data_IF_000201507263
#
_entry.id   IF_000201507263
#
_cell.length_a   1.000
_cell.length_b   1.000
_cell.length_c   1.000
_cell.angle_alpha   90.00
_cell.angle_beta   90.00
_cell.angle_gamma   90.00
#
_symmetry.space_group_name_H-M   'P 1'
#
loop_
_entity.id
_entity.type
_entity.pdbx_description
1 polymer ?
#
# COMPACT_ATOMS: atom_id res chain seq x y z
N UNK A 1 16.45 -30.32 -24.39
CA UNK A 1 17.81 -30.20 -23.86
C UNK A 1 17.83 -29.69 -22.83
N UNK A 2 18.36 -31.13 -22.04
CA UNK A 2 19.21 -30.96 -20.63
C UNK A 2 20.23 -29.65 -20.19
N UNK A 3 19.86 -28.51 -19.77
CA UNK A 3 20.80 -27.59 -19.82
C UNK A 3 20.91 -27.89 -18.18
N UNK A 4 22.28 -28.19 -17.57
CA UNK A 4 22.78 -28.08 -17.03
C UNK A 4 22.44 -27.61 -14.74
N UNK A 5 22.70 -28.92 -14.50
CA UNK A 5 23.25 -29.19 -13.12
C UNK A 5 24.43 -28.07 -12.41
N UNK A 6 23.90 -27.25 -12.86
CA UNK A 6 24.67 -26.36 -11.91
C UNK A 6 24.47 -26.28 -10.46
N UNK A 7 25.32 -26.46 -9.63
CA UNK A 7 25.17 -26.77 -8.36
C UNK A 7 23.89 -25.09 -7.76
N UNK A 8 23.94 -25.51 -7.18
CA UNK A 8 22.48 -24.03 -6.16
C UNK A 8 23.45 -23.04 -5.67
N UNK A 9 24.65 -23.93 -4.83
CA UNK A 9 25.48 -22.61 -3.97
C UNK A 9 25.88 -21.90 -5.38
N UNK A 10 26.72 -21.76 -6.53
CA UNK A 10 27.11 -21.46 -7.64
C UNK A 10 26.34 -20.77 -8.33
N UNK A 11 24.95 -20.96 -8.37
CA UNK A 11 23.83 -20.10 -8.71
C UNK A 11 23.28 -19.46 -7.89
N UNK A 12 23.23 -19.52 -6.10
CA UNK A 12 23.28 -18.17 -5.30
C UNK A 12 24.49 -17.21 -5.23
N UNK A 13 25.78 -17.82 -5.41
CA UNK A 13 26.96 -16.74 -5.36
C UNK A 13 26.66 -16.25 -7.09
N UNK A 14 26.49 -15.96 -8.09
CA UNK A 14 26.30 -15.52 -9.34
C UNK A 14 25.11 -14.05 -9.16
N UNK A 15 23.91 -15.20 -8.55
CA UNK A 15 22.88 -14.10 -8.11
C UNK A 15 23.69 -13.16 -6.96
N UNK A 16 24.18 -13.10 -6.04
CA UNK A 16 24.91 -12.37 -5.15
C UNK A 16 25.38 -11.43 -5.85
N UNK A 17 26.21 -11.24 -6.89
CA UNK A 17 26.49 -10.12 -7.46
C UNK A 17 25.87 -9.18 -8.80
N UNK A 18 24.65 -10.09 -9.01
CA UNK A 18 23.92 -9.05 -9.77
C UNK A 18 23.10 -7.64 -8.65
N UNK A 19 22.61 -7.16 -9.52
CA UNK A 19 21.68 -5.99 -9.14
C UNK A 19 20.63 -6.12 -8.96
N UNK A 20 19.33 -5.97 -8.17
CA UNK A 20 18.23 -6.43 -8.43
C UNK A 20 17.00 -6.15 -9.50
N UNK A 21 17.81 -5.26 -10.62
CA UNK A 21 17.07 -5.64 -11.92
C UNK A 21 17.16 -6.56 -13.02
N UNK A 22 18.85 -6.85 -12.63
CA UNK A 22 19.29 -8.13 -13.49
C UNK A 22 18.49 -9.29 -12.73
N UNK A 23 18.71 -9.25 -11.59
CA UNK A 23 17.96 -10.77 -10.96
C UNK A 23 16.30 -10.41 -10.68
N UNK A 24 15.68 -9.25 -10.88
CA UNK A 24 14.23 -9.41 -11.53
C UNK A 24 13.79 -10.27 -12.85
N UNK A 25 15.01 -9.58 -13.64
CA UNK A 25 15.13 -9.96 -15.11
C UNK A 25 15.21 -11.46 -15.29
N UNK A 26 15.98 -12.51 -14.48
CA UNK A 26 16.60 -13.78 -14.59
C UNK A 26 15.13 -14.93 -14.32
N UNK A 27 14.24 -14.50 -13.50
CA UNK A 27 12.99 -14.64 -12.91
C UNK A 27 12.26 -15.53 -14.14
N UNK A 28 12.28 -14.89 -15.46
CA UNK A 28 11.68 -15.55 -16.39
C UNK A 28 12.45 -16.34 -17.25
N UNK A 29 13.66 -17.29 -16.65
CA UNK A 29 14.13 -18.09 -17.46
C UNK A 29 13.84 -19.67 -16.60
N UNK A 30 13.01 -20.20 -15.56
CA UNK A 30 12.80 -21.27 -15.25
C UNK A 30 11.49 -20.94 -13.82
N UNK A 31 10.60 -22.27 -13.79
CA UNK A 31 10.51 -21.68 -12.22
C UNK A 31 11.63 -21.96 -10.97
N UNK A 32 12.42 -22.70 -11.18
CA UNK A 32 13.13 -22.99 -10.34
C UNK A 32 14.18 -21.46 -9.83
N UNK A 33 14.78 -20.70 -11.59
CA UNK A 33 14.88 -19.56 -11.35
C UNK A 33 14.02 -18.50 -10.77
N UNK A 34 12.90 -18.36 -11.07
CA UNK A 34 12.06 -17.37 -10.07
C UNK A 34 12.27 -17.60 -8.61
N UNK A 35 12.01 -18.77 -8.44
CA UNK A 35 11.63 -18.84 -6.99
C UNK A 35 12.92 -18.30 -6.00
N UNK A 36 14.39 -19.07 -6.83
CA UNK A 36 15.58 -18.67 -5.92
C UNK A 36 16.37 -17.15 -6.37
N UNK A 37 15.59 -16.53 -7.54
CA UNK A 37 15.92 -15.05 -7.27
C UNK A 37 14.82 -14.39 -6.18
N UNK A 38 13.31 -14.73 -6.28
CA UNK A 38 12.74 -14.01 -5.06
C UNK A 38 13.32 -14.52 -3.65
N UNK A 39 13.41 -15.70 -3.75
CA UNK A 39 14.10 -16.00 -2.29
C UNK A 39 15.38 -15.26 -2.04
N UNK A 40 16.36 -14.67 -2.63
CA UNK A 40 17.54 -14.05 -2.78
C UNK A 40 17.18 -12.65 -2.27
N UNK A 41 16.30 -12.44 -2.81
CA UNK A 41 16.14 -10.72 -2.77
C UNK A 41 15.55 -10.45 -1.59
N UNK A 42 13.93 -11.57 -0.85
CA UNK A 42 13.67 -11.41 0.25
C UNK A 42 14.94 -11.32 1.47
N UNK A 43 15.80 -12.44 1.49
CA UNK A 43 16.80 -12.75 2.39
C UNK A 43 17.73 -11.37 2.52
N UNK A 44 18.10 -11.08 1.15
CA UNK A 44 18.83 -9.96 1.25
C UNK A 44 18.05 -8.40 1.48
N UNK A 45 16.95 -8.54 1.42
CA UNK A 45 15.85 -7.50 2.26
C UNK A 45 15.72 -7.86 3.78
N UNK A 46 15.57 -8.73 4.34
CA UNK A 46 15.74 -8.96 5.77
C UNK A 46 17.42 -8.80 6.24
N UNK A 47 18.09 -9.42 5.64
CA UNK A 47 19.60 -9.26 5.96
C UNK A 47 20.06 -7.71 6.34
N UNK A 48 19.89 -6.36 5.19
CA UNK A 48 19.84 -5.20 5.01
C UNK A 48 18.76 -4.26 6.50
N UNK A 49 17.86 -5.45 6.95
CA UNK A 49 16.63 -4.90 7.68
C UNK A 49 16.00 -3.90 6.72
N UNK A 50 15.84 -3.71 5.84
CA UNK A 50 15.22 -2.79 5.00
C UNK A 50 13.43 -2.56 5.87
N UNK A 51 12.89 -1.13 5.97
CA UNK A 51 11.96 -0.90 6.51
C UNK A 51 10.79 -0.14 6.04
N UNK A 52 9.70 -0.89 6.49
CA UNK A 52 8.68 0.09 5.95
C UNK A 52 8.04 1.43 7.28
N UNK A 53 8.25 1.93 6.61
CA UNK A 53 8.02 3.49 8.05
C UNK A 53 6.33 3.54 7.92
N UNK A 54 5.05 3.40 8.86
CA UNK A 54 3.85 4.08 8.53
C UNK A 54 3.52 5.16 9.29
N UNK A 55 3.48 6.18 9.01
CA UNK A 55 3.34 7.81 9.28
C UNK A 55 1.86 7.57 10.08
N UNK A 56 1.31 7.75 10.57
CA UNK A 56 0.00 8.40 11.23
C UNK A 56 -0.13 9.72 11.26
N UNK A 57 -1.38 10.53 10.73
CA UNK A 57 -1.42 11.46 11.06
C UNK A 57 -1.02 12.39 10.41
N UNK A 58 -1.19 13.65 10.79
CA UNK A 58 -0.49 15.37 10.31
C UNK A 58 -0.06 16.09 11.05
N UNK A 59 1.11 16.33 10.51
CA UNK A 59 2.48 17.92 10.90
C UNK A 59 1.37 18.66 11.81
N UNK A 60 2.23 18.63 13.02
CA UNK A 60 2.97 18.26 13.52
C UNK A 60 3.14 17.43 14.67
N UNK A 61 1.43 17.34 14.52
CA UNK A 61 1.39 15.61 15.48
C UNK A 61 1.50 14.04 14.72
N UNK A 62 2.98 13.97 14.38
CA UNK A 62 3.16 12.21 13.50
C UNK A 62 3.27 11.39 14.47
N UNK A 63 2.99 10.27 14.72
CA UNK A 63 3.72 9.59 15.01
C UNK A 63 4.08 8.02 13.93
N UNK A 64 5.30 7.66 14.11
CA UNK A 64 5.69 6.91 12.97
C UNK A 64 6.33 5.22 13.84
N UNK A 65 6.03 4.62 12.93
CA UNK A 65 6.06 3.22 13.53
C UNK A 65 6.58 2.43 12.81
N UNK A 66 8.02 1.40 12.66
CA UNK A 66 8.68 0.88 11.43
C UNK A 66 8.32 -0.58 11.63
N UNK A 67 7.93 -0.89 10.60
CA UNK A 67 7.79 -2.30 9.93
C UNK A 67 8.84 -2.90 9.42
N UNK A 68 9.57 -4.82 9.76
CA UNK A 68 10.26 -5.42 9.22
C UNK A 68 10.14 -6.53 8.44
N UNK A 69 10.77 -6.93 7.41
CA UNK A 69 10.35 -8.26 6.90
C UNK A 69 10.53 -9.42 7.78
N UNK A 70 9.60 -10.47 8.02
CA UNK A 70 9.62 -11.03 8.75
C UNK A 70 9.18 -12.70 8.43
N UNK A 71 8.09 -12.61 7.00
CA UNK A 71 8.26 -14.02 6.47
C UNK A 71 8.06 -13.24 5.20
N UNK A 72 7.66 -14.29 4.38
CA UNK A 72 7.60 -14.62 2.89
C UNK A 72 6.92 -15.49 2.29
N UNK A 73 5.98 -15.76 1.60
CA UNK A 73 5.01 -16.98 1.23
C UNK A 73 5.31 -16.89 -0.35
N UNK A 74 5.75 -18.06 -0.63
CA UNK A 74 6.63 -18.40 -2.20
C UNK A 74 4.81 -18.35 -2.88
N UNK A 75 4.14 -18.87 -2.72
CA UNK A 75 2.91 -19.74 -2.83
C UNK A 75 1.97 -18.14 -4.11
N UNK A 76 1.88 -17.32 -2.57
CA UNK A 76 1.18 -16.17 -3.09
C UNK A 76 2.00 -14.89 -3.35
N UNK A 77 3.36 -15.06 -3.55
CA UNK A 77 4.24 -14.18 -3.84
C UNK A 77 4.19 -12.76 -2.86
N UNK A 78 4.08 -12.95 -1.64
CA UNK A 78 3.61 -12.11 -0.61
C UNK A 78 4.93 -12.07 0.46
N UNK A 79 5.19 -10.35 0.87
CA UNK A 79 6.15 -10.23 1.81
C UNK A 79 5.61 -10.22 2.95
N UNK A 80 5.56 -10.48 4.38
CA UNK A 80 5.11 -10.12 5.32
C UNK A 80 5.82 -9.24 5.48
N UNK A 81 5.05 -8.09 6.72
CA UNK A 81 6.51 -6.94 7.34
C UNK A 81 5.31 -6.85 9.06
N UNK A 82 6.28 -6.54 9.86
CA UNK A 82 5.76 -6.87 11.13
C UNK A 82 6.38 -5.47 12.07
N UNK A 83 5.73 -4.89 12.88
CA UNK A 83 6.55 -4.22 14.47
C UNK A 83 7.39 -5.50 14.56
N UNK A 84 8.72 -4.63 15.32
CA UNK A 84 9.28 -5.24 16.07
C UNK A 84 8.81 -5.77 17.54
N UNK A 85 9.13 -7.21 18.34
CA UNK A 85 8.13 -7.10 19.31
C UNK A 85 8.14 -6.15 20.47
N UNK A 86 6.95 -5.67 20.44
CA UNK A 86 7.08 -4.62 21.69
C UNK A 86 6.45 -3.10 20.96
N UNK A 87 6.69 -2.98 20.00
CA UNK A 87 6.31 -1.66 18.92
C UNK A 87 4.87 -1.68 18.12
N UNK A 88 4.21 -2.22 18.95
CA UNK A 88 2.88 -2.49 17.92
C UNK A 88 1.72 -1.44 17.86
N UNK A 89 2.26 -0.58 19.20
CA UNK A 89 1.05 0.77 19.27
C UNK A 89 1.83 1.92 19.09
N UNK A 90 1.01 2.36 18.31
CA UNK A 90 0.94 4.11 17.69
C UNK A 90 0.20 4.96 18.38
N UNK A 91 0.74 5.79 19.74
CA UNK A 91 -0.20 6.98 20.36
C UNK A 91 0.44 8.19 19.63
N UNK A 92 -0.61 8.97 19.79
CA UNK A 92 -0.36 10.29 18.66
C UNK A 92 0.04 11.39 20.41
N UNK A 93 1.47 10.65 20.87
CA UNK A 93 2.01 11.62 21.90
C UNK A 93 2.77 12.99 21.09
N UNK A 94 2.38 14.09 21.26
CA UNK A 94 2.99 14.92 20.85
C UNK A 94 4.87 15.20 21.24
N UNK A 95 5.29 15.04 19.71
CA UNK A 95 6.69 14.68 19.46
C UNK A 95 7.63 15.49 20.12
N UNK A 96 8.15 14.78 21.21
CA UNK A 96 8.98 15.24 22.19
C UNK A 96 10.21 15.39 21.67
N UNK A 97 10.38 16.33 20.51
CA UNK A 97 11.85 16.07 19.98
C UNK A 97 12.12 17.67 20.27
N UNK A 98 12.94 17.21 21.57
CA UNK A 98 13.51 18.51 22.13
C UNK A 98 13.93 19.73 21.57
N UNK A 99 13.97 19.60 20.47
CA UNK A 99 14.47 20.76 19.67
C UNK A 99 13.46 21.69 18.62
N UNK A 100 12.23 21.77 19.04
CA UNK A 100 10.79 22.19 18.62
C UNK A 100 10.32 23.13 19.80
N UNK A 101 11.61 23.86 20.45
CA UNK A 101 10.81 24.97 21.43
C UNK A 101 10.08 26.35 20.95
N UNK A 102 9.71 26.02 19.96
CA UNK A 102 8.61 27.55 19.54
C UNK A 102 7.49 27.27 18.26
N UNK A 103 6.57 28.20 18.61
CA UNK A 103 5.48 28.28 17.94
C UNK A 103 4.20 26.70 18.18
N UNK A 104 3.83 27.03 18.86
CA UNK A 104 2.02 27.08 19.43
C UNK A 104 1.45 26.40 21.03
N UNK A 105 1.58 27.61 21.78
CA UNK A 105 0.94 27.54 23.03
C UNK A 105 -0.06 27.69 23.12
N UNK A 106 -1.11 27.18 21.83
CA UNK A 106 -2.68 27.11 22.00
C UNK A 106 -2.67 25.25 22.00
N UNK A 107 -3.60 25.04 22.95
CA UNK A 107 -4.03 23.65 23.08
C UNK A 107 -5.20 23.51 21.94
N UNK A 108 -4.55 22.52 21.02
CA UNK A 108 -5.19 21.88 19.81
C UNK A 108 -7.04 22.06 20.00
N UNK A 109 -7.71 22.70 18.95
CA UNK A 109 -9.27 22.66 19.10
C UNK A 109 -9.73 21.22 19.57
N UNK A 110 -10.97 20.96 20.43
CA UNK A 110 -11.41 19.63 20.84
C UNK A 110 -11.77 18.90 19.86
N UNK A 111 -12.30 19.32 18.62
CA UNK A 111 -12.64 18.75 17.55
C UNK A 111 -11.39 17.91 16.97
N UNK A 112 -10.31 17.67 16.86
CA UNK A 112 -8.84 17.79 16.77
C UNK A 112 -9.10 16.25 16.38
N UNK A 113 -8.90 15.73 17.73
CA UNK A 113 -9.10 14.75 18.21
C UNK A 113 -9.50 13.65 17.18
N UNK A 114 -10.72 14.03 16.82
CA UNK A 114 -11.57 12.90 16.22
C UNK A 114 -10.88 12.58 14.36
N UNK A 115 -10.15 13.93 13.52
CA UNK A 115 -9.61 13.45 12.17
C UNK A 115 -8.54 13.09 12.07
N UNK A 116 -7.67 13.13 13.18
CA UNK A 116 -5.66 13.60 13.32
C UNK A 116 -5.82 12.00 12.88
N UNK A 117 -6.23 10.65 13.26
CA UNK A 117 -5.86 9.41 13.06
C UNK A 117 -6.83 8.78 11.39
N UNK A 118 -7.03 10.03 10.62
CA UNK A 118 -7.90 9.54 9.56
C UNK A 118 -6.91 9.41 8.47
N UNK A 119 -5.21 9.90 8.69
CA UNK A 119 -4.67 9.63 7.29
C UNK A 119 -3.34 8.91 8.19
N UNK A 120 -3.06 7.70 7.02
CA UNK A 120 -1.97 6.87 7.09
C UNK A 120 -0.84 7.42 5.86
N UNK A 121 0.73 7.42 6.30
CA UNK A 121 1.65 7.91 4.81
C UNK A 121 2.44 6.07 5.31
N UNK A 122 2.14 5.24 4.43
CA UNK A 122 3.65 4.49 4.12
C UNK A 122 4.71 5.02 3.46
N UNK A 123 5.94 5.22 4.19
CA UNK A 123 7.32 5.63 3.36
C UNK A 123 8.27 4.13 3.73
N UNK A 124 8.73 4.02 2.16
CA UNK A 124 9.72 2.71 2.25
C UNK A 124 11.27 3.58 2.60
N UNK A 125 12.13 2.73 3.29
CA UNK A 125 13.68 3.49 3.45
C UNK A 125 13.67 3.58 2.65
N UNK A 126 14.36 5.18 2.44
CA UNK A 126 14.87 5.46 1.88
C UNK A 126 16.68 4.88 1.67
N UNK A 127 16.32 3.87 0.56
CA UNK A 127 18.08 3.60 -0.16
C UNK A 127 18.29 5.42 -0.97
N UNK A 128 19.39 5.76 -0.46
CA UNK A 128 20.12 6.94 -0.92
C UNK A 128 19.61 6.69 -2.61
N UNK A 129 19.04 7.42 -3.87
CA UNK A 129 18.58 7.19 -4.70
C UNK A 129 19.85 7.35 -5.44
N UNK A 130 19.80 5.73 -6.06
CA UNK A 130 20.78 6.00 -7.15
C UNK A 130 19.76 6.12 -8.02
N UNK A 131 20.01 8.11 -7.99
CA UNK A 131 19.02 8.58 -9.02
C UNK A 131 19.77 7.53 -10.25
N UNK A 132 19.39 7.07 -10.70
CA UNK A 132 19.54 6.91 -12.17
C UNK A 132 20.68 8.02 -12.80
N UNK A 133 21.85 7.47 -13.37
CA UNK A 133 22.79 8.36 -13.54
C UNK A 133 22.69 9.17 -15.23
N UNK A 134 21.26 9.16 -15.21
CA UNK A 134 20.87 10.00 -16.45
C UNK A 134 21.60 10.89 -16.16
N UNK A 135 22.63 10.89 -17.41
CA UNK A 135 24.01 12.33 -17.71
C UNK A 135 23.32 13.32 -17.37
N UNK A 136 23.63 14.37 -16.51
CA UNK A 136 23.73 15.53 -15.88
C UNK A 136 23.88 16.20 -16.96
N UNK A 137 24.27 16.32 -18.01
CA UNK A 137 25.10 17.17 -19.13
C UNK A 137 23.48 16.70 -20.37
N UNK A 138 22.58 15.60 -20.13
CA UNK A 138 21.44 16.20 -20.83
C UNK A 138 20.07 16.38 -20.58
N UNK A 139 20.13 16.81 -19.46
CA UNK A 139 18.87 18.06 -18.74
C UNK A 139 19.91 19.17 -18.38
N UNK A 140 20.79 19.38 -18.95
CA UNK A 140 21.43 21.23 -18.77
C UNK A 140 21.19 21.68 -20.38
N UNK A 141 20.66 21.27 -20.82
CA UNK A 141 19.70 21.36 -22.50
C UNK A 141 18.93 21.94 -22.46
N UNK A 142 17.65 21.61 -21.26
CA UNK A 142 16.50 22.29 -21.40
C UNK A 142 16.70 23.41 -20.02
N UNK A 143 15.50 24.38 -20.74
CA UNK A 143 15.17 25.38 -19.99
C UNK A 143 14.97 24.72 -18.38
N UNK A 144 14.87 26.31 -17.37
CA UNK A 144 14.77 25.44 -15.91
C UNK A 144 13.84 25.10 -15.19
N UNK A 145 11.91 25.07 -16.36
CA UNK A 145 11.04 24.97 -16.09
C UNK A 145 10.65 23.07 -16.76
N UNK A 146 11.31 22.92 -17.53
CA UNK A 146 11.67 21.34 -18.45
C UNK A 146 12.44 20.66 -17.36
N UNK A 147 13.51 21.71 -16.78
CA UNK A 147 14.78 20.63 -16.21
C UNK A 147 13.59 20.19 -14.99
N UNK A 148 13.59 21.50 -14.13
CA UNK A 148 12.48 21.18 -12.72
C UNK A 148 11.39 20.27 -12.97
N UNK A 149 10.51 19.82 -13.87
CA UNK A 149 9.58 18.98 -14.83
C UNK A 149 10.47 17.34 -14.90
N UNK A 150 11.33 17.50 -16.06
CA UNK A 150 12.16 16.13 -15.65
C UNK A 150 12.78 15.38 -14.41
N UNK A 151 13.26 16.34 -13.89
CA UNK A 151 13.86 15.87 -12.84
C UNK A 151 12.81 15.27 -11.87
N UNK A 152 11.55 15.71 -11.53
CA UNK A 152 10.34 15.93 -10.56
C UNK A 152 10.24 14.55 -11.14
N UNK A 153 9.55 14.13 -12.47
CA UNK A 153 8.67 12.64 -13.45
C UNK A 153 10.40 11.90 -13.22
N UNK A 154 11.50 11.48 -13.17
CA UNK A 154 12.66 10.63 -13.09
C UNK A 154 12.75 10.46 -12.20
N UNK A 155 12.61 11.10 -11.23
CA UNK A 155 12.96 10.83 -9.50
C UNK A 155 11.61 10.37 -8.83
N UNK A 156 10.48 10.68 -9.37
CA UNK A 156 9.57 9.59 -8.72
C UNK A 156 9.72 7.82 -8.74
N UNK A 157 9.09 7.73 -7.51
CA UNK A 157 9.28 6.20 -7.69
C UNK A 157 7.56 5.79 -6.67
N UNK A 158 6.44 5.71 -7.15
CA UNK A 158 5.02 5.42 -6.63
C UNK A 158 5.06 4.52 -5.17
N UNK A 159 6.30 3.77 -5.22
CA UNK A 159 6.11 3.03 -3.85
C UNK A 159 6.74 3.35 -2.72
N UNK A 160 7.52 5.11 -2.93
CA UNK A 160 8.63 5.62 -1.34
C UNK A 160 7.74 6.07 -0.76
N UNK A 161 6.14 6.39 -1.52
CA UNK A 161 5.40 7.20 -0.66
C UNK A 161 3.85 6.77 -0.97
N UNK A 162 3.44 6.35 -0.52
CA UNK A 162 1.49 6.07 -0.24
C UNK A 162 0.39 6.28 0.95
N UNK A 163 -0.50 7.32 0.90
CA UNK A 163 -1.33 7.81 1.39
C UNK A 163 -2.67 7.25 1.34
N UNK A 164 -3.12 6.79 2.65
CA UNK A 164 -4.67 6.32 2.71
C UNK A 164 -5.37 7.03 3.92
N UNK A 165 -6.56 6.50 3.60
CA UNK A 165 -7.91 7.23 4.70
C UNK A 165 -8.17 6.03 5.12
N UNK A 166 -7.49 6.49 6.83
CA UNK A 166 -8.36 5.31 7.66
C UNK A 166 -9.71 5.11 8.09
N UNK A 167 -10.38 4.38 8.37
CA UNK A 167 -11.79 4.30 8.75
C UNK A 167 -11.90 4.97 9.68
N UNK A 168 -13.11 5.15 9.75
CA UNK A 168 -13.49 6.67 11.11
C UNK A 168 -13.79 5.22 12.10
N UNK A 169 -12.83 5.81 13.42
CA UNK A 169 -13.65 5.00 14.42
C UNK A 169 -14.82 5.06 15.39
N UNK A 170 -15.81 4.01 15.57
CA UNK A 170 -17.09 4.39 16.16
C UNK A 170 -16.37 4.10 17.03
N UNK A 171 -17.12 4.72 18.36
CA UNK A 171 -16.95 4.15 19.79
C UNK A 171 -17.89 3.05 20.38
N UNK A 172 -18.71 2.60 19.30
CA UNK A 172 -19.95 1.27 19.34
C UNK A 172 -19.41 0.23 19.43
N UNK A 173 -19.63 0.07 20.49
CA UNK A 173 -19.40 -2.00 20.69
C UNK A 173 -19.53 -2.78 19.62
N UNK A 174 -18.87 -2.36 18.60
CA UNK A 174 -18.83 -4.25 17.68
C UNK A 174 -18.85 -5.11 18.56
N UNK A 175 -20.27 -6.54 18.41
CA UNK A 175 -20.00 -7.73 19.14
C UNK A 175 -18.80 -8.72 19.17
N UNK A 176 -17.73 -8.57 19.66
CA UNK A 176 -17.00 -10.13 20.00
C UNK A 176 -16.03 -10.42 19.40
N UNK A 177 -15.69 -9.96 17.95
CA UNK A 177 -14.67 -10.49 16.94
C UNK A 177 -13.45 -8.94 17.36
N UNK A 178 -12.49 -9.51 17.65
CA UNK A 178 -10.97 -8.82 17.41
C UNK A 178 -11.05 -8.13 15.80
N UNK A 179 -10.95 -6.98 16.51
CA UNK A 179 -11.76 -5.38 15.58
C UNK A 179 -10.39 -5.20 14.54
N UNK A 180 -10.00 -6.12 13.75
CA UNK A 180 -9.11 -6.38 13.13
C UNK A 180 -9.49 -5.32 11.82
N UNK A 181 -8.97 -4.03 11.62
CA UNK A 181 -9.10 -3.03 10.46
C UNK A 181 -8.30 -3.47 8.99
N UNK A 182 -9.01 -2.99 7.80
CA UNK A 182 -7.73 -3.53 7.09
C UNK A 182 -7.97 -2.44 5.60
N UNK A 183 -6.85 -1.75 5.68
CA UNK A 183 -6.73 -0.96 4.62
C UNK A 183 -6.06 -1.31 3.57
N UNK A 184 -5.71 -1.09 1.81
CA UNK A 184 -5.01 -1.62 1.23
C UNK A 184 -5.76 -1.04 -0.27
N UNK A 185 -4.48 -1.24 -1.20
CA UNK A 185 -5.00 -1.76 -2.77
C UNK A 185 -4.31 -2.81 -3.25
N UNK A 186 -4.25 -2.89 -4.33
CA UNK A 186 -3.80 -4.04 -5.41
C UNK A 186 -2.89 -4.84 -5.23
N UNK A 187 -1.89 -3.67 -4.32
CA UNK A 187 -0.25 -4.13 -4.21
C UNK A 187 0.18 -4.35 -2.58
N UNK A 188 -0.68 -4.12 -1.78
CA UNK A 188 -0.63 -4.19 -0.50
C UNK A 188 -1.73 -4.56 0.38
N UNK A 189 -1.77 -5.09 1.61
CA UNK A 189 -2.95 -4.76 2.60
C UNK A 189 -2.39 -4.82 3.91
N UNK A 190 -2.88 -3.44 4.38
CA UNK A 190 -2.33 -3.17 6.03
C UNK A 190 -3.63 -4.03 6.99
N UNK A 191 -2.99 -4.63 8.09
CA UNK A 191 -4.08 -4.56 9.04
C UNK A 191 -3.41 -3.70 10.40
N UNK A 192 -4.62 -3.83 11.00
CA UNK A 192 -4.73 -2.44 12.06
C UNK A 192 -6.00 -2.83 12.78
N UNK A 193 -5.73 -2.33 14.49
CA UNK A 193 -7.10 -2.31 15.12
C UNK A 193 -6.93 -0.79 16.02
N UNK A 194 -7.85 -0.36 16.60
CA UNK A 194 -8.37 0.50 17.28
C UNK A 194 -7.94 0.19 18.87
N UNK A 195 -7.28 0.72 19.55
CA UNK A 195 -6.92 0.42 21.31
C UNK A 195 -7.92 1.43 21.58
N UNK A 196 -9.10 1.29 22.59
CA UNK A 196 -9.14 2.41 23.54
C UNK A 196 -8.21 2.73 24.27
N UNK A 197 -8.39 4.14 24.68
CA UNK A 197 -7.41 4.55 25.89
C UNK A 197 -8.27 3.68 27.26
N UNK A 198 -6.54 3.77 27.72
CA UNK A 198 -6.81 2.88 29.25
C UNK A 198 -7.76 3.69 30.19
N UNK A 199 -7.93 4.95 30.23
CA UNK A 199 -8.06 6.04 31.06
C UNK A 199 -9.76 6.12 31.43
N UNK A 200 -10.35 5.54 29.97
CA UNK A 200 -11.41 5.37 29.87
C UNK A 200 -12.78 4.30 30.74
N UNK A 201 -12.08 3.51 31.30
CA UNK A 201 -13.23 2.92 32.52
C UNK A 201 -13.49 3.93 33.36
N UNK A 202 -14.25 4.92 33.06
CA UNK A 202 -15.38 5.26 34.63
C UNK A 202 -16.60 5.36 33.99
N UNK A 203 -17.36 4.58 34.39
CA UNK A 203 -18.70 4.52 33.98
C UNK A 203 -19.87 5.62 34.27
N UNK A 204 -19.11 6.59 34.52
CA UNK A 204 -20.70 7.34 35.07
C UNK A 204 -20.23 9.13 35.21
N UNK A 205 -19.04 9.47 34.20
CA UNK A 205 -18.96 10.90 34.24
C UNK A 205 -19.83 11.73 32.62
N UNK A 206 -21.14 12.46 33.24
CA UNK A 206 -21.90 13.45 32.76
C UNK A 206 -21.20 15.09 32.73
N UNK A 207 -19.68 14.53 32.47
CA UNK A 207 -18.82 15.44 32.79
C UNK A 207 -18.61 16.83 31.90
N UNK A 208 -19.14 17.69 31.25
CA UNK A 208 -19.03 18.74 30.77
C UNK A 208 -17.76 18.68 30.11
N UNK A 209 -18.38 18.79 28.29
CA UNK A 209 -17.01 19.68 27.30
C UNK A 209 -15.72 18.95 27.01
N UNK A 210 -15.52 17.84 27.43
CA UNK A 210 -13.72 17.67 27.10
C UNK A 210 -14.41 16.41 25.78
N UNK A 211 -13.49 16.62 24.90
CA UNK A 211 -13.56 15.34 23.74
C UNK A 211 -13.00 14.40 24.17
N UNK A 212 -13.83 13.48 23.79
CA UNK A 212 -12.59 11.78 23.98
C UNK A 212 -11.55 11.87 23.48
N UNK A 213 -10.85 11.19 24.42
CA UNK A 213 -8.79 11.26 23.64
C UNK A 213 -8.74 10.37 22.54
N UNK A 214 -8.16 10.85 21.37
CA UNK A 214 -7.89 10.17 20.21
C UNK A 214 -7.66 8.60 20.56
N UNK A 215 -8.29 7.97 19.74
CA UNK A 215 -7.72 5.89 19.90
C UNK A 215 -6.49 5.98 19.58
N UNK A 216 -5.78 4.94 20.25
CA UNK A 216 -4.24 4.85 19.83
C UNK A 216 -4.90 3.32 18.53
N UNK A 217 -3.72 3.18 18.16
CA UNK A 217 -4.03 2.78 16.48
C UNK A 217 -2.81 1.25 16.92
N UNK A 218 -3.15 0.26 16.78
CA UNK A 218 -2.02 -1.07 16.91
C UNK A 218 -2.11 -1.76 15.64
N UNK A 219 -0.83 -1.38 15.21
CA UNK A 219 -0.64 -1.93 13.76
C UNK A 219 0.07 -3.44 13.55
N UNK A 220 -1.30 -4.49 13.06
CA UNK A 220 -0.63 -6.25 13.10
C UNK A 220 0.59 -6.40 11.89
N UNK A 221 0.24 -6.12 11.01
CA UNK A 221 0.95 -6.42 9.64
C UNK A 221 0.79 -5.81 8.80
N UNK A 222 1.73 -5.61 8.01
CA UNK A 222 1.65 -5.23 5.99
C UNK A 222 2.23 -6.42 5.38
N UNK A 223 1.03 -6.62 4.58
CA UNK A 223 1.24 -7.47 3.57
C UNK A 223 1.87 -7.09 1.76
N UNK A 224 2.33 -6.88 1.28
CA UNK A 224 3.39 -6.42 -0.18
C UNK A 224 3.36 -7.94 -0.64
N UNK A 225 3.11 -7.45 -1.95
CA UNK A 225 3.41 -8.31 -3.39
C UNK A 225 4.65 -7.99 -3.31
N UNK A 226 5.17 -9.07 -4.00
CA UNK A 226 7.11 -9.03 -3.81
C UNK A 226 7.17 -8.01 -5.62
N UNK A 227 6.28 -7.96 -6.65
CA UNK A 227 6.22 -7.08 -7.59
C UNK A 227 6.33 -5.85 -6.71
N UNK A 228 5.59 -4.83 -5.53
CA UNK A 228 5.56 -4.04 -5.00
C UNK A 228 7.18 -3.78 -4.34
N UNK A 229 7.88 -4.49 -3.39
CA UNK A 229 8.98 -4.67 -3.29
C UNK A 229 9.73 -4.07 -4.14
N UNK A 230 10.29 -5.14 -5.28
CA UNK A 230 11.16 -4.58 -6.32
C UNK A 230 11.06 -3.27 -7.09
N UNK A 231 9.68 -3.22 -7.39
CA UNK A 231 9.37 -1.63 -8.07
C UNK A 231 10.06 -0.28 -7.35
N UNK A 232 10.53 -0.52 -6.19
CA UNK A 232 11.34 0.33 -5.36
C UNK A 232 12.38 0.66 -5.84
N UNK A 233 13.10 -0.18 -6.37
CA UNK A 233 14.26 -0.33 -7.76
C UNK A 233 14.30 0.30 -8.79
N UNK A 234 12.81 -0.49 -9.64
CA UNK A 234 12.44 -0.02 -10.71
C UNK A 234 10.76 0.24 -10.78
N UNK A 235 10.59 1.69 -10.92
CA UNK A 235 9.14 2.17 -10.75
C UNK A 235 8.30 1.82 -11.76
N UNK A 236 8.74 0.92 -13.11
CA UNK A 236 8.21 0.54 -13.87
C UNK A 236 7.34 -0.53 -13.80
N UNK A 237 8.03 -1.37 -13.09
CA UNK A 237 7.30 -2.97 -12.58
C UNK A 237 6.22 -2.43 -12.47
N UNK A 238 4.92 -3.17 -12.51
CA UNK A 238 3.48 -3.18 -12.52
C UNK A 238 3.28 -4.08 -11.08
N UNK A 239 3.06 -3.96 -9.88
CA UNK A 239 2.31 -4.42 -9.05
C UNK A 239 1.43 -5.47 -9.71
N UNK A 240 0.93 -6.97 -9.33
CA UNK A 240 -0.02 -7.66 -9.50
C UNK A 240 -1.13 -7.72 -8.44
N UNK A 241 -1.95 -8.12 -8.39
CA UNK A 241 -3.18 -8.24 -7.22
C UNK A 241 -2.94 -8.74 -6.03
N UNK A 242 -2.24 -8.99 -5.10
CA UNK A 242 -2.30 -9.25 -4.06
C UNK A 242 -3.31 -9.89 -3.82
N UNK A 243 -3.36 -12.16 -3.63
CA UNK A 243 -4.07 -13.08 -3.30
C UNK A 243 -5.09 -12.66 -4.45
N UNK A 244 -4.12 -12.54 -5.65
CA UNK A 244 -5.31 -12.97 -7.41
C UNK A 244 -5.87 -14.32 -7.13
N UNK A 245 -5.83 -15.29 -6.66
CA UNK A 245 -6.24 -16.94 -6.68
C UNK A 245 -7.52 -16.44 -6.00
N UNK A 246 -7.59 -15.96 -4.71
CA UNK A 246 -8.64 -15.36 -3.80
C UNK A 246 -9.73 -14.35 -4.71
N UNK A 247 -9.19 -13.31 -5.05
CA UNK A 247 -10.35 -12.65 -5.42
C UNK A 247 -10.84 -13.32 -6.80
N UNK A 248 -10.28 -13.81 -7.57
CA UNK A 248 -10.60 -14.54 -8.64
C UNK A 248 -11.55 -15.79 -8.32
N UNK A 249 -11.14 -16.57 -6.71
CA UNK A 249 -12.17 -17.88 -6.48
C UNK A 249 -13.72 -16.58 -6.07
N UNK A 250 -13.22 -15.36 -5.38
CA UNK A 250 -13.99 -14.90 -4.84
C UNK A 250 -14.98 -14.39 -6.08
N UNK A 251 -14.72 -13.58 -6.98
CA UNK A 251 -14.79 -13.32 -8.49
C UNK A 251 -16.07 -14.20 -9.06
N UNK A 252 -15.80 -15.48 -9.32
CA UNK A 252 -16.46 -16.45 -9.65
C UNK A 252 -17.30 -17.30 -8.72
N UNK A 253 -17.52 -17.27 -7.20
CA UNK A 253 -18.34 -17.30 -6.57
C UNK A 253 -19.77 -16.46 -7.01
N UNK A 254 -19.12 -14.49 -6.51
CA UNK A 254 -20.15 -14.20 -6.57
C UNK A 254 -21.10 -14.21 -8.36
N UNK A 255 -20.26 -14.28 -9.28
CA UNK A 255 -20.56 -14.17 -10.64
C UNK A 255 -21.70 -15.75 -10.62
N UNK A 256 -21.33 -17.07 -10.58
CA UNK A 256 -21.59 -18.30 -10.97
C UNK A 256 -23.07 -18.38 -9.92
N UNK A 257 -22.64 -18.07 -8.58
CA UNK A 257 -24.25 -18.27 -7.62
C UNK A 257 -24.60 -17.33 -7.37
N UNK A 258 -24.21 -16.09 -7.67
CA UNK A 258 -25.43 -14.97 -6.88
C UNK A 258 -25.29 -13.79 -8.11
N UNK A 259 -25.04 -14.36 -9.34
CA UNK A 259 -25.23 -13.13 -10.44
C UNK A 259 -24.59 -11.81 -10.09
N UNK A 260 -23.86 -11.53 -9.03
CA UNK A 260 -22.63 -10.42 -8.96
C UNK A 260 -21.25 -10.38 -9.72
N UNK A 261 -21.52 -9.29 -10.85
CA UNK A 261 -20.33 -8.89 -11.81
C UNK A 261 -19.47 -8.29 -11.77
N UNK A 262 -19.77 -7.01 -10.70
CA UNK A 262 -19.41 -6.34 -10.27
C UNK A 262 -19.21 -5.67 -8.40
N UNK A 263 -18.31 -5.61 -7.76
CA UNK A 263 -17.68 -5.31 -6.42
C UNK A 263 -16.28 -3.78 -6.50
N UNK A 264 -16.22 -3.33 -5.22
CA UNK A 264 -15.21 -2.94 -4.55
C UNK A 264 -13.76 -3.73 -4.13
N UNK A 265 -13.06 -4.67 -4.71
CA UNK A 265 -12.35 -5.24 -4.68
C UNK A 265 -11.59 -4.85 -3.04
N UNK A 266 -11.18 -3.65 -2.99
CA UNK A 266 -10.72 -3.02 -1.73
C UNK A 266 -11.44 -2.54 -0.62
N UNK A 267 -12.31 -2.78 -0.89
CA UNK A 267 -13.77 -2.40 0.65
C UNK A 267 -13.15 -3.23 1.57
N UNK A 268 -13.61 -3.07 2.86
CA UNK A 268 -12.83 -3.44 4.04
C UNK A 268 -13.76 -4.78 4.29
N UNK A 269 -14.91 -5.63 4.01
CA UNK A 269 -15.47 -6.04 4.07
C UNK A 269 -14.65 -7.47 2.85
N UNK A 270 -14.89 -7.21 1.83
CA UNK A 270 -13.80 -7.76 0.70
C UNK A 270 -12.13 -8.27 0.98
N UNK A 271 -11.69 -7.18 1.82
CA UNK A 271 -10.25 -7.25 2.38
C UNK A 271 -10.28 -8.23 3.55
N UNK A 272 -11.09 -7.77 4.36
CA UNK A 272 -12.03 -9.15 5.81
C UNK A 272 -11.97 -10.33 4.77
N UNK A 273 -12.61 -10.69 4.24
CA UNK A 273 -12.93 -12.02 3.97
C UNK A 273 -11.51 -13.03 2.59
N UNK A 274 -10.52 -11.97 2.46
CA UNK A 274 -9.66 -12.15 1.01
C UNK A 274 -8.64 -12.96 2.16
N UNK A 275 -8.02 -12.11 3.22
CA UNK A 275 -7.17 -12.64 4.58
C UNK A 275 -8.13 -14.02 5.13
N UNK A 276 -9.04 -14.10 5.79
CA UNK A 276 -9.64 -14.70 6.49
C UNK A 276 -9.67 -15.96 5.86
N UNK A 277 -10.02 -16.69 4.45
CA UNK A 277 -9.64 -17.76 3.99
C UNK A 277 -7.85 -18.27 4.16
N UNK A 278 -6.85 -17.36 4.24
CA UNK A 278 -5.49 -18.07 5.25
C UNK A 278 -5.64 -19.16 6.30
N UNK A 279 -6.88 -19.56 7.08
CA UNK A 279 -6.62 -19.98 8.43
C UNK A 279 -7.56 -21.80 7.50
N UNK A 280 -6.22 -22.49 7.43
CA UNK A 280 -7.17 -24.00 7.19
C UNK A 280 -7.94 -24.44 8.07
N UNK A 281 -8.84 -24.74 7.85
CA UNK A 281 -9.56 -25.67 9.12
C UNK A 281 -9.27 -26.84 8.67
N UNK A 282 -8.21 -27.08 9.54
CA UNK A 282 -7.86 -28.04 10.27
C UNK A 282 -7.96 -28.08 11.45
N UNK A 283 -8.72 -29.09 12.14
CA UNK A 283 -9.46 -30.16 12.39
C UNK A 283 -10.51 -30.80 12.09
N UNK A 284 -11.35 -30.38 11.92
CA UNK A 284 -12.93 -30.96 11.56
C UNK A 284 -12.64 -32.03 10.95
N UNK A 285 -12.56 -33.28 11.13
CA UNK A 285 -12.87 -34.36 10.56
C UNK A 285 -13.93 -34.30 9.45
N UNK A 286 -13.63 -34.52 8.33
CA UNK A 286 -14.53 -35.14 7.08
C UNK A 286 -15.74 -35.53 7.51
N UNK A 287 -16.78 -34.95 8.43
CA UNK A 287 -18.18 -35.55 8.45
C UNK A 287 -18.74 -36.05 7.34
N UNK A 288 -19.01 -36.96 6.60
CA UNK A 288 -18.80 -37.69 5.43
C UNK A 288 -20.41 -37.27 4.24
N UNK A 289 -20.95 -36.24 5.31
CA UNK A 289 -22.50 -36.00 4.73
C UNK A 289 -22.76 -34.15 4.64
N UNK A 290 -21.88 -33.44 4.84
CA UNK A 290 -21.96 -32.25 4.99
C UNK A 290 -21.22 -31.64 3.79
N UNK A 291 -21.40 -31.56 2.44
CA UNK A 291 -20.79 -30.84 1.30
C UNK A 291 -21.15 -29.63 1.87
N UNK A 292 -20.38 -28.84 2.69
CA UNK A 292 -21.22 -27.40 2.78
C UNK A 292 -20.84 -26.49 1.72
N UNK A 293 -21.74 -26.20 0.99
CA UNK A 293 -21.55 -25.58 -0.74
C UNK A 293 -20.64 -24.14 0.15
N UNK A 294 -19.63 -23.88 -1.08
CA UNK A 294 -18.38 -22.99 -0.52
C UNK A 294 -19.83 -21.55 -0.56
N UNK A 295 -20.43 -21.33 0.20
CA UNK A 295 -21.67 -20.21 0.55
C UNK A 295 -21.02 -19.17 0.85
N UNK A 296 -21.25 -17.85 0.34
CA UNK A 296 -20.35 -16.49 0.89
C UNK A 296 -21.13 -16.43 2.19
N UNK A 297 -20.20 -15.75 3.51
CA UNK A 297 -21.03 -15.43 4.19
C UNK A 297 -22.17 -14.33 4.33
N UNK A 298 -22.93 -14.29 5.08
CA UNK A 298 -24.47 -13.72 4.71
C UNK A 298 -24.38 -11.87 4.47
N UNK A 299 -23.07 -11.75 5.58
CA UNK A 299 -23.04 -10.93 5.74
C UNK A 299 -22.21 -9.75 4.56
N UNK A 300 -21.11 -10.71 4.10
CA UNK A 300 -20.70 -10.19 2.47
C UNK A 300 -21.19 -10.24 1.34
N UNK A 301 -22.21 -10.83 1.55
CA UNK A 301 -22.96 -11.24 0.12
C UNK A 301 -24.38 -10.13 0.19
N UNK A 302 -24.90 -9.71 1.73
CA UNK A 302 -25.83 -8.45 1.95
C UNK A 302 -24.80 -6.89 1.27
N UNK A 303 -23.44 -7.15 1.53
CA UNK A 303 -22.66 -5.73 1.46
C UNK A 303 -22.41 -6.16 -0.07
N UNK A 304 -22.48 -6.96 -0.58
CA UNK A 304 -22.09 -6.61 -2.28
C UNK A 304 -23.45 -6.78 -2.96
N UNK A 305 -24.55 -6.99 -2.61
CA UNK A 305 -25.96 -6.77 -3.27
C UNK A 305 -26.14 -5.56 -2.97
N UNK A 306 -25.88 -4.89 -1.56
CA UNK A 306 -26.59 -3.27 -1.41
C UNK A 306 -25.59 -2.58 -2.63
N UNK A 307 -24.54 -2.52 -2.24
CA UNK A 307 -23.02 -1.77 -3.03
C UNK A 307 -22.47 -2.40 -4.68
N UNK A 308 -23.20 -3.25 -5.56
CA UNK A 308 -22.96 -3.94 -6.77
C UNK A 308 -22.39 -2.70 -7.61
N UNK A 309 -22.46 -1.31 -7.48
CA UNK A 309 -22.10 -0.79 -8.77
C UNK A 309 -21.38 0.39 -8.28
N UNK A 310 -20.76 0.59 -6.55
CA UNK A 310 -19.98 1.93 -6.09
C UNK A 310 -18.87 1.23 -5.88
N UNK A 311 -17.69 2.04 -6.07
CA UNK A 311 -16.55 1.95 -5.39
C UNK A 311 -16.51 3.04 -4.04
N UNK A 312 -16.25 2.36 -3.38
CA UNK A 312 -16.74 3.01 -2.18
C UNK A 312 -16.05 4.17 -1.31
N UNK A 313 -14.39 3.55 -1.54
CA UNK A 313 -13.21 4.64 -1.26
C UNK A 313 -12.91 5.27 -2.28
N UNK A 314 -12.52 6.80 -2.05
CA UNK A 314 -12.16 7.94 -3.10
C UNK A 314 -10.75 7.28 -3.98
N UNK A 315 -9.86 6.69 -3.07
CA UNK A 315 -8.78 5.73 -4.04
C UNK A 315 -9.52 4.84 -4.63
N UNK A 316 -10.02 3.90 -4.75
CA UNK A 316 -11.11 2.75 -5.62
C UNK A 316 -11.58 3.56 -6.40
N UNK A 317 -12.75 4.77 -6.12
CA UNK A 317 -13.33 5.12 -7.79
C UNK A 317 -11.83 5.92 -8.50
N UNK A 318 -10.57 6.29 -7.60
CA UNK A 318 -9.39 7.62 -8.60
C UNK A 318 -8.69 6.12 -9.66
N UNK A 319 -8.47 4.93 -8.72
CA UNK A 319 -8.29 4.15 -9.78
C UNK A 319 -8.41 3.79 -10.69
N UNK A 320 -9.43 3.24 -10.73
CA UNK A 320 -10.99 2.76 -11.49
C UNK A 320 -10.73 3.78 -12.67
N UNK A 321 -11.07 4.85 -12.44
CA UNK A 321 -11.15 6.30 -13.75
C UNK A 321 -9.64 6.16 -14.07
N UNK A 322 -8.70 6.09 -13.61
CA UNK A 322 -7.32 6.44 -14.49
C UNK A 322 -6.97 5.15 -15.43
N UNK A 323 -7.58 3.74 -14.75
CA UNK A 323 -7.58 3.04 -15.66
C UNK A 323 -8.14 3.05 -16.85
N UNK A 324 -9.28 3.03 -16.84
CA UNK A 324 -10.60 4.14 -17.52
C UNK A 324 -9.96 4.45 -18.60
N UNK A 325 -9.19 5.63 -18.25
CA UNK A 325 -8.06 6.64 -19.21
C UNK A 325 -6.71 6.09 -19.53
N UNK A 326 -6.47 4.77 -19.06
CA UNK A 326 -4.84 4.11 -19.74
C UNK A 326 -4.22 5.06 -18.95
N UNK A 327 -4.45 5.52 -17.92
CA UNK A 327 -3.73 6.44 -17.25
C UNK A 327 -3.21 5.47 -15.47
N UNK A 328 -1.58 5.45 -15.25
CA UNK A 328 -1.09 4.50 -14.24
C UNK A 328 -2.22 5.16 -12.99
N UNK A 329 -2.61 4.28 -11.94
CA UNK A 329 -3.52 4.57 -11.02
C UNK A 329 -2.56 5.03 -9.97
N UNK A 330 -0.95 4.61 -10.06
CA UNK A 330 -0.07 4.91 -9.02
C UNK A 330 0.22 5.95 -9.03
N UNK A 331 0.05 6.85 -10.52
CA UNK A 331 0.08 8.53 -10.41
C UNK A 331 -0.54 9.12 -9.66
N UNK A 332 -1.63 8.43 -8.45
CA UNK A 332 -2.05 9.53 -7.61
C UNK A 332 -1.20 9.69 -6.29
N UNK A 333 0.26 8.74 -6.19
CA UNK A 333 0.85 9.46 -5.54
C UNK A 333 1.47 9.84 -5.85
N UNK A 334 1.51 10.61 -6.92
CA UNK A 334 2.94 11.40 -7.54
C UNK A 334 2.72 12.88 -7.07
N UNK A 335 1.27 13.27 -7.47
CA UNK A 335 1.05 14.53 -7.53
C UNK A 335 0.10 14.94 -5.88
N UNK A 336 0.91 16.00 -5.05
CA UNK A 336 -0.13 16.56 -4.36
C UNK A 336 -1.59 16.37 -3.70
N UNK A 337 -2.34 17.31 -5.02
CA UNK A 337 -3.86 17.56 -4.77
C UNK A 337 -4.06 16.33 -4.91
N UNK A 338 -3.99 15.21 -5.50
CA UNK A 338 -4.42 13.70 -5.35
C UNK A 338 -4.65 12.56 -4.02
N UNK A 339 -2.97 13.18 -3.35
CA UNK A 339 -3.12 12.41 -2.31
C UNK A 339 -3.93 13.53 -0.96
N UNK A 340 -4.15 14.57 -1.40
CA UNK A 340 -5.14 14.96 -0.35
C UNK A 340 -6.41 14.85 -0.76
N UNK A 341 -6.72 14.65 -1.75
CA UNK A 341 -7.93 14.33 -2.29
C UNK A 341 -8.37 12.98 -1.67
N UNK A 342 -7.53 11.60 -1.78
CA UNK A 342 -7.83 10.80 -1.39
C UNK A 342 -8.04 10.45 0.01
N UNK A 343 -7.23 11.29 1.11
CA UNK A 343 -7.60 11.31 2.15
C UNK A 343 -8.47 12.29 2.73
N UNK A 344 -8.98 13.09 2.21
CA UNK A 344 -10.04 13.68 2.49
C UNK A 344 -10.60 15.39 3.12
N UNK A 345 -8.97 15.95 2.57
CA UNK A 345 -8.43 17.02 3.58
C UNK A 345 -8.93 18.33 2.41
N UNK A 346 -9.68 18.53 2.58
CA UNK A 346 -10.45 19.77 2.11
C UNK A 346 -10.05 19.94 0.24
N UNK A 347 -10.09 18.46 -0.53
CA UNK A 347 -10.41 18.90 -1.52
C UNK A 347 -11.95 19.28 -2.48
N UNK A 348 -12.04 20.36 -2.76
CA UNK A 348 -13.30 20.87 -3.25
C UNK A 348 -13.19 20.30 -4.98
N UNK A 349 -12.14 19.31 -5.97
CA UNK A 349 -12.22 18.80 -6.84
C UNK A 349 -13.12 17.30 -6.66
N UNK A 350 -13.51 17.73 -7.66
CA UNK A 350 -14.10 16.32 -8.04
C UNK A 350 -13.66 15.19 -8.61
N UNK A 351 -13.69 14.08 -8.62
CA UNK A 351 -13.16 12.78 -9.14
C UNK A 351 -12.99 12.71 -10.67
N UNK A 352 -13.13 13.47 -11.53
CA UNK A 352 -13.36 14.08 -12.76
C UNK A 352 -12.13 14.69 -13.20
N UNK A 353 -12.23 15.77 -12.13
CA UNK A 353 -11.30 16.90 -12.18
C UNK A 353 -9.50 16.90 -11.58
N UNK A 354 -9.56 16.01 -10.48
CA UNK A 354 -8.56 14.90 -10.17
C UNK A 354 -7.91 14.20 -11.06
N UNK A 355 -8.82 13.25 -12.18
CA UNK A 355 -8.38 12.43 -13.38
C UNK A 355 -7.58 13.35 -14.22
N UNK A 356 -8.15 13.95 -14.80
CA UNK A 356 -8.33 14.74 -15.95
C UNK A 356 -6.88 15.78 -15.72
N UNK A 357 -6.77 16.63 -14.90
CA UNK A 357 -5.56 17.11 -13.92
C UNK A 357 -4.45 15.87 -14.46
N UNK A 358 -4.75 15.18 -14.12
CA UNK A 358 -3.56 13.82 -13.67
C UNK A 358 -2.97 13.72 -15.46
N UNK A 359 -3.88 13.39 -16.08
CA UNK A 359 -3.89 12.95 -17.69
C UNK A 359 -3.10 14.22 -17.79
N UNK A 360 -3.38 15.30 -17.98
CA UNK A 360 -2.96 16.72 -18.71
C UNK A 360 -1.55 16.44 -17.98
N UNK A 361 -0.93 16.65 -17.11
CA UNK A 361 0.16 16.43 -16.75
C UNK A 361 1.06 15.33 -17.18
N UNK A 362 0.50 14.12 -17.23
CA UNK A 362 0.92 13.32 -17.83
C UNK A 362 1.33 13.00 -19.01
N UNK A 363 0.58 13.50 -20.02
CA UNK A 363 0.68 13.80 -21.58
C UNK A 363 1.30 14.66 -22.26
N UNK A 364 1.59 15.74 -21.18
CA UNK A 364 2.43 16.85 -21.32
C UNK A 364 4.00 16.49 -20.92
N UNK A 365 4.33 15.67 -20.20
CA UNK A 365 5.29 14.72 -19.93
C UNK A 365 5.55 13.59 -21.04
N UNK A 366 4.67 13.34 -21.51
CA UNK A 366 4.67 12.38 -22.44
C UNK A 366 5.62 13.39 -23.84
N UNK A 367 5.06 14.25 -23.93
CA UNK A 367 5.31 15.32 -24.79
C UNK A 367 6.96 15.42 -24.78
N UNK A 368 7.15 16.01 -23.52
CA UNK A 368 8.75 16.45 -23.19
C UNK A 368 9.31 15.27 -23.15
N UNK A 369 9.42 14.06 -22.61
CA UNK A 369 9.82 12.98 -22.73
C UNK A 369 10.70 12.72 -24.46
N UNK A 370 9.48 12.80 -25.24
CA UNK A 370 9.70 12.52 -26.57
C UNK A 370 10.56 13.23 -26.95
N UNK A 371 10.47 14.64 -26.42
CA UNK A 371 11.48 15.37 -27.16
C UNK A 371 12.62 15.39 -27.17
N UNK A 372 12.96 15.14 -25.26
CA UNK A 372 14.12 14.65 -24.53
C UNK A 372 14.94 13.60 -25.70
N UNK A 373 14.01 12.36 -25.88
CA UNK A 373 14.46 11.33 -26.36
C UNK A 373 15.36 11.55 -27.98
N UNK A 374 14.29 12.30 -28.59
CA UNK A 374 15.04 12.98 -29.99
C UNK A 374 16.13 13.76 -29.69
N UNK A 375 16.53 14.35 -28.81
CA UNK A 375 17.39 15.66 -28.66
C UNK A 375 18.58 14.75 -28.14
N UNK A 376 18.52 13.22 -27.72
CA UNK A 376 19.70 12.86 -27.32
C UNK A 376 20.19 11.40 -27.95
N UNK A 377 19.63 11.32 -28.54
CA UNK A 377 19.77 10.03 -29.79
C UNK A 377 18.77 8.84 -28.85
N UNK A 378 18.83 7.41 -29.79
CA UNK A 378 18.04 6.50 -29.07
C UNK A 378 19.45 5.82 -28.23
N UNK A 379 20.11 6.08 -27.72
CA UNK A 379 20.96 5.35 -26.45
C UNK A 379 20.70 5.68 -25.29
N UNK A 380 19.62 6.77 -25.01
CA UNK A 380 19.36 6.85 -23.48
C UNK A 380 17.98 6.20 -23.51
N UNK A 381 17.58 5.35 -22.68
CA UNK A 381 16.84 4.66 -22.10
C UNK A 381 16.23 5.48 -20.93
N UNK A 382 14.72 6.22 -21.04
CA UNK A 382 14.58 6.98 -20.15
C UNK A 382 12.98 6.24 -19.54
#
# INVERSE_FOLDING_TARGET
>A
MPHTTLPLELLCHVLSFLPYHDLYLTRGVSRQWRALVEEHIYLDVKARQHRVSIVIGQAPFTCVLDLYASNYDPIQRVVHFKPRDGDTIVSPQSNNNSNRKYLTSLPPPPSWHLYHHRQMQLKFSNHSHQASSLCASSLQTLNPQEREKALFHLQYNPVLECSYALPAYSWLPSSDQADSHYVGDKSMILSFSYVPPLDTIVPNCLSTGSSPPAPQIKIHWLHVTFDWLISFTQPKIQPTQIYADRYSQLYHTLTHQYGCYKYDELSEPILAYIIQQDHPMHDVAPDDNNKGDGDLPKQLLSYVQEHTHEYHTRLSRLQHMLEGCCVNPRMIWKYPFAKSFVVGNGSLLSEEDVVRRIQDLEDEWRSLSRSLKRRLGSTAAF
#
